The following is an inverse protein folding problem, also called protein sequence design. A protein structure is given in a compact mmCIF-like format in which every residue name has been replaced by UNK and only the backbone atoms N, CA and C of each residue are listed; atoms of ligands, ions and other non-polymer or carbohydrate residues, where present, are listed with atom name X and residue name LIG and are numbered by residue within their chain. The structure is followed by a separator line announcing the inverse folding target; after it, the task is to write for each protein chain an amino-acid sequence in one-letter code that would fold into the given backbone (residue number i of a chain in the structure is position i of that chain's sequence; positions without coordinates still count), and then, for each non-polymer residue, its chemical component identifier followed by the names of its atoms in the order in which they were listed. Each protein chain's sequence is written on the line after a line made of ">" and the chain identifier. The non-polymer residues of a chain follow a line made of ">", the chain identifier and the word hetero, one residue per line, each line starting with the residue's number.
data_IF_765172926147
#
_entry.id   IF_765172926147
#
_cell.length_a   1.000
_cell.length_b   1.000
_cell.length_c   1.000
_cell.angle_alpha   90.00
_cell.angle_beta   90.00
_cell.angle_gamma   90.00
#
_symmetry.space_group_name_H-M   'P 1'
#
loop_
_entity.id
_entity.type
_entity.pdbx_description
1 polymer ?
#
# COMPACT_ATOMS: atom_id res chain seq x y z
N UNK A 1 3.08 -15.68 3.91
CA UNK A 1 3.96 -14.73 3.52
C UNK A 1 5.34 -15.52 3.48
N UNK A 2 6.04 -14.65 2.09
CA UNK A 2 7.58 -15.82 2.38
C UNK A 2 8.14 -13.90 2.16
N UNK A 3 8.81 -13.62 3.27
CA UNK A 3 9.44 -12.72 3.43
C UNK A 3 9.32 -10.77 4.01
N UNK A 4 8.41 -11.22 4.16
CA UNK A 4 7.30 -10.02 5.23
C UNK A 4 7.12 -10.68 7.08
N UNK A 5 8.08 -9.85 7.65
CA UNK A 5 7.72 -10.63 8.92
C UNK A 5 8.01 -8.94 10.11
N UNK A 6 7.76 -9.50 11.34
CA UNK A 6 7.44 -8.29 12.06
C UNK A 6 8.66 -6.76 12.09
N UNK A 7 9.85 -7.73 11.81
CA UNK A 7 11.11 -7.03 11.90
C UNK A 7 11.25 -6.19 10.79
N UNK A 8 10.61 -6.13 10.00
CA UNK A 8 10.58 -5.23 8.32
C UNK A 8 10.71 -3.66 8.65
N UNK A 9 12.33 -3.62 8.17
CA UNK A 9 13.08 -2.13 8.34
C UNK A 9 13.25 -1.69 7.01
N UNK A 10 13.14 -2.19 5.94
CA UNK A 10 13.20 -1.77 4.65
C UNK A 10 12.52 -0.80 4.14
N UNK A 11 11.81 0.02 4.45
CA UNK A 11 10.83 1.06 4.35
C UNK A 11 10.08 0.95 4.23
N UNK A 12 8.73 2.06 4.30
CA UNK A 12 7.23 2.04 4.01
C UNK A 12 6.56 1.08 3.49
N UNK A 13 5.48 0.66 3.98
CA UNK A 13 4.81 -0.52 3.05
C UNK A 13 3.63 0.48 2.58
N UNK A 14 3.21 0.37 1.16
CA UNK A 14 2.17 1.19 1.25
C UNK A 14 0.94 0.16 0.58
N UNK A 15 0.29 -0.21 0.52
CA UNK A 15 -1.39 -0.58 0.05
C UNK A 15 -2.86 -0.25 1.01
N UNK A 16 -3.65 -1.43 0.54
CA UNK A 16 -4.75 -0.73 0.95
C UNK A 16 -4.91 -0.81 2.54
N UNK A 17 -6.04 0.00 3.14
CA UNK A 17 -6.49 -0.02 4.48
C UNK A 17 -6.72 -1.51 5.23
N UNK A 18 -7.07 -2.02 4.15
CA UNK A 18 -7.46 -3.45 4.84
C UNK A 18 -6.38 -4.67 4.75
N UNK A 19 -5.57 -4.28 4.00
CA UNK A 19 -4.07 -5.12 4.01
C UNK A 19 -3.30 -4.19 5.12
N UNK A 20 -3.54 -3.01 5.15
CA UNK A 20 -2.82 -2.28 6.36
C UNK A 20 -2.82 -2.90 7.65
N UNK A 21 -4.33 -3.33 7.92
CA UNK A 21 -4.89 -3.92 9.31
C UNK A 21 -4.07 -5.21 9.12
N UNK A 22 -4.00 -6.21 8.01
CA UNK A 22 -3.74 -7.72 8.30
C UNK A 22 -2.26 -7.91 8.05
N UNK A 23 -1.75 -6.74 7.76
CA UNK A 23 -0.28 -7.19 7.57
C UNK A 23 0.47 -6.57 9.26
N UNK A 24 -0.52 -5.85 10.04
CA UNK A 24 -0.46 -5.32 11.19
C UNK A 24 -1.24 -6.79 12.92
N UNK A 25 -1.93 -7.63 11.96
CA UNK A 25 -2.38 -7.76 12.94
C UNK A 25 -2.12 -9.40 12.81
N UNK A 26 -1.45 -9.56 11.74
CA UNK A 26 -1.08 -11.35 10.98
C UNK A 26 0.25 -11.14 11.25
N UNK A 27 0.53 -10.41 10.45
CA UNK A 27 2.62 -9.87 10.60
C UNK A 27 3.41 -10.11 11.63
N UNK A 28 2.16 -8.60 12.27
CA UNK A 28 3.06 -7.75 13.61
C UNK A 28 4.11 -6.17 13.17
N UNK A 29 3.73 -6.12 11.94
CA UNK A 29 4.71 -5.19 11.50
C UNK A 29 4.04 -4.06 12.15
N UNK A 30 4.93 -3.39 12.19
CA UNK A 30 4.65 -1.39 13.50
C UNK A 30 3.56 -0.67 12.20
N UNK A 31 2.47 -0.23 12.96
CA UNK A 31 1.45 1.04 11.79
C UNK A 31 1.99 1.81 11.34
N UNK A 32 2.96 2.43 12.06
CA UNK A 32 4.30 3.48 11.40
C UNK A 32 4.75 2.99 10.18
N UNK A 33 5.29 1.76 10.13
CA UNK A 33 5.84 1.41 8.86
C UNK A 33 5.09 0.70 7.61
N UNK A 34 3.53 1.48 7.95
CA UNK A 34 2.41 0.81 7.03
C UNK A 34 1.76 1.99 6.62
N UNK A 35 1.81 2.46 5.24
CA UNK A 35 0.55 3.41 4.98
C UNK A 35 -1.07 3.09 3.89
N UNK A 36 -1.93 3.18 4.52
CA UNK A 36 -3.21 2.55 3.86
C UNK A 36 -3.61 3.74 2.98
N UNK A 37 -3.23 3.62 1.94
CA UNK A 37 -3.66 4.49 1.13
C UNK A 37 -5.36 4.19 0.48
N UNK A 38 -5.83 5.91 0.23
CA UNK A 38 -7.26 5.88 0.03
C UNK A 38 -7.69 5.35 -1.53
N UNK A 39 -8.84 4.50 -1.57
CA UNK A 39 -9.54 4.14 -2.96
C UNK A 39 -9.55 5.74 -3.65
N UNK A 40 -9.57 5.00 -5.16
CA UNK A 40 -10.11 5.95 -6.17
C UNK A 40 -9.92 7.75 -5.70
N UNK A 41 -8.87 7.99 -5.01
CA UNK A 41 -8.37 9.34 -4.71
C UNK A 41 -6.66 9.39 -4.94
N UNK A 42 -6.38 10.64 -6.04
CA UNK A 42 -5.17 10.38 -6.50
C UNK A 42 -4.08 11.16 -5.35
N UNK A 43 -3.20 10.69 -4.67
CA UNK A 43 -2.03 10.76 -3.68
C UNK A 43 -0.95 11.24 -4.87
N UNK A 44 0.27 11.93 -3.93
CA UNK A 44 1.54 12.54 -4.30
C UNK A 44 2.78 11.29 -3.56
N UNK A 45 3.05 10.46 -4.00
CA UNK A 45 4.25 9.80 -3.49
C UNK A 45 5.30 10.26 -3.86
N UNK A 46 6.75 10.69 -3.49
CA UNK A 46 7.85 11.13 -3.82
C UNK A 46 7.87 11.87 -5.17
N UNK A 47 7.09 12.28 -5.46
CA UNK A 47 6.52 13.09 -6.91
C UNK A 47 5.76 12.27 -7.57
N UNK A 48 5.62 11.32 -7.78
CA UNK A 48 4.86 10.08 -8.15
C UNK A 48 3.28 10.16 -7.28
N UNK A 49 2.34 10.35 -8.78
CA UNK A 49 1.03 10.39 -8.49
C UNK A 49 0.59 9.01 -8.58
N UNK A 50 -0.05 8.75 -7.54
CA UNK A 50 -0.39 7.10 -7.53
C UNK A 50 -2.07 7.34 -6.97
N UNK A 51 -3.12 6.33 -7.59
CA UNK A 51 -4.17 6.71 -7.34
C UNK A 51 -4.46 4.89 -7.46
N UNK A 52 -5.15 4.30 -6.19
CA UNK A 52 -5.45 2.91 -5.83
C UNK A 52 -7.02 3.14 -6.59
N UNK A 53 -7.50 1.82 -6.69
CA UNK A 53 -8.85 1.15 -7.30
C UNK A 53 -8.79 -0.14 -6.87
N UNK A 54 -10.30 -0.71 -6.50
CA UNK A 54 -10.83 -1.48 -6.05
C UNK A 54 -10.06 -2.63 -7.21
N UNK A 55 -9.39 -4.05 -6.94
CA UNK A 55 -9.38 -4.57 -7.98
C UNK A 55 -10.48 -5.81 -8.58
N UNK A 56 -10.96 -6.22 -7.67
CA UNK A 56 -12.52 -7.16 -7.76
C UNK A 56 -12.33 -8.22 -7.62
N UNK A 57 -10.71 -8.85 -6.32
CA UNK A 57 -10.66 -10.12 -6.64
C UNK A 57 -10.39 -10.35 -4.85
N UNK A 58 -10.33 -10.03 -3.94
CA UNK A 58 -10.42 -10.08 -2.52
C UNK A 58 -10.39 -8.96 -1.72
N UNK A 59 -10.97 -9.18 -0.46
CA UNK A 59 -10.95 -8.03 0.22
C UNK A 59 -9.53 -7.50 0.93
N UNK A 60 -9.64 -6.22 0.37
CA UNK A 60 -8.32 -5.25 0.35
C UNK A 60 -7.66 -5.41 -0.76
N UNK A 61 -7.58 -6.10 -1.73
CA UNK A 61 -7.17 -6.38 -3.22
C UNK A 61 -7.02 -4.92 -4.10
N UNK A 62 -5.60 -4.34 -4.72
CA UNK A 62 -6.17 -2.99 -5.34
C UNK A 62 -5.10 -2.87 -6.55
N UNK A 63 -5.85 -2.67 -7.16
CA UNK A 63 -4.66 -1.98 -8.52
C UNK A 63 -4.34 -0.72 -8.32
N UNK A 64 -2.87 -0.37 -8.82
CA UNK A 64 -1.98 0.70 -8.82
C UNK A 64 -1.96 1.57 -9.87
N UNK A 65 -2.57 2.26 -9.92
CA UNK A 65 -1.88 3.40 -11.15
C UNK A 65 -0.70 4.17 -10.88
N UNK A 66 0.24 4.52 -11.91
CA UNK A 66 0.93 5.30 -11.37
C UNK A 66 1.60 6.35 -12.41
N UNK A 67 1.37 7.37 -12.28
CA UNK A 67 1.78 8.80 -13.12
C UNK A 67 2.51 9.41 -12.50
N UNK A 68 3.93 9.44 -13.15
CA UNK A 68 5.18 9.93 -12.83
C UNK A 68 5.18 11.48 -14.13
N UNK A 69 5.62 12.49 -13.38
CA UNK A 69 6.08 13.67 -14.14
C UNK A 69 5.38 13.78 -15.27
N UNK A 70 5.97 12.86 -15.93
CA UNK A 70 6.48 13.05 -17.13
C UNK A 70 5.86 12.11 -18.14
N UNK A 71 4.88 11.57 -17.73
CA UNK A 71 4.00 10.31 -18.04
C UNK A 71 4.78 9.63 -19.10
N UNK A 72 5.81 9.11 -18.57
CA UNK A 72 6.51 8.00 -19.69
C UNK A 72 6.16 6.80 -18.43
#
# INVERSE_FOLDING_TARGET
>A
YQGLTRGFCHGKIYCSSITARLVNMKIGVPLDRIEGLPLNKKINIKGISVTCMDANHCPGSIIILFEPPNGK
#
